data_IF_781061025760
#
_entry.id   IF_781061025760
#
_cell.length_a   1.000
_cell.length_b   1.000
_cell.length_c   1.000
_cell.angle_alpha   90.00
_cell.angle_beta   90.00
_cell.angle_gamma   90.00
#
_symmetry.space_group_name_H-M   'P 1'
#
loop_
_entity.id
_entity.type
_entity.pdbx_description
1 polymer ?
#
# COMPACT_ATOMS: atom_id res chain seq x y z
N UNK A 1 -13.05 6.75 25.82
CA UNK A 1 -13.66 5.48 25.46
C UNK A 1 -12.51 4.63 25.55
N UNK A 2 -11.26 4.65 25.94
CA UNK A 2 -10.40 3.84 25.71
C UNK A 2 -9.31 3.34 26.78
N UNK A 3 -8.21 2.49 26.66
CA UNK A 3 -7.50 2.00 27.86
C UNK A 3 -6.67 3.18 28.26
N UNK A 4 -6.74 3.59 29.09
CA UNK A 4 -5.25 4.34 30.26
C UNK A 4 -3.93 4.09 29.78
N UNK A 5 -3.94 3.90 28.85
CA UNK A 5 -2.03 3.28 28.78
C UNK A 5 -1.70 3.77 27.42
N UNK A 6 0.00 3.40 27.34
CA UNK A 6 0.20 3.43 25.79
C UNK A 6 0.02 2.29 25.12
N UNK A 7 -0.21 2.52 23.98
CA UNK A 7 -0.22 1.11 22.99
C UNK A 7 1.39 0.11 23.49
N UNK A 8 0.61 -1.07 23.27
CA UNK A 8 1.51 -2.12 23.24
C UNK A 8 2.17 -2.21 22.05
N UNK A 9 3.55 -2.53 22.39
CA UNK A 9 4.21 -2.65 20.48
C UNK A 9 5.13 -3.88 20.61
N UNK A 10 4.48 -4.60 21.97
CA UNK A 10 5.22 -6.09 22.14
C UNK A 10 4.46 -7.00 21.53
N UNK A 11 4.83 -8.62 21.44
CA UNK A 11 4.61 -9.59 20.86
C UNK A 11 3.05 -10.05 20.86
N UNK A 12 2.64 -9.06 22.50
CA UNK A 12 1.20 -9.36 22.80
C UNK A 12 -0.18 -8.84 21.57
N UNK A 13 0.63 -7.73 21.03
CA UNK A 13 0.00 -7.31 20.09
C UNK A 13 -0.21 -7.86 18.67
N UNK A 14 0.70 -8.65 18.59
CA UNK A 14 1.05 -9.45 17.37
C UNK A 14 -0.12 -10.48 17.49
N UNK A 15 0.29 -11.18 19.09
CA UNK A 15 -0.93 -12.07 18.99
C UNK A 15 -2.10 -11.89 19.10
N UNK A 16 -2.74 -10.64 19.88
CA UNK A 16 -3.98 -9.96 19.52
C UNK A 16 -4.59 -10.18 18.10
N UNK A 17 -4.29 -9.83 17.00
CA UNK A 17 -4.14 -9.35 15.56
C UNK A 17 -4.28 -11.01 15.29
N UNK A 18 -3.89 -11.93 15.57
CA UNK A 18 -3.58 -13.25 14.84
C UNK A 18 -5.19 -13.99 15.36
N UNK A 19 -5.09 -13.87 16.79
CA UNK A 19 -6.63 -14.31 17.74
C UNK A 19 -7.90 -13.71 17.09
N UNK A 20 -7.50 -12.25 16.23
CA UNK A 20 -8.75 -11.65 16.04
C UNK A 20 -8.52 -12.52 14.54
N UNK A 21 -8.00 -12.75 13.56
CA UNK A 21 -7.77 -12.69 11.79
C UNK A 21 -8.40 -14.61 12.17
N UNK A 22 -8.40 -15.14 13.44
CA UNK A 22 -8.63 -16.80 13.67
C UNK A 22 -10.06 -16.90 14.02
N UNK A 23 -10.47 -15.85 14.84
CA UNK A 23 -11.53 -16.22 15.29
C UNK A 23 -12.67 -15.70 14.73
N UNK A 24 -12.50 -14.59 13.87
CA UNK A 24 -13.73 -14.05 12.41
C UNK A 24 -13.70 -14.88 11.86
N UNK A 25 -12.50 -15.87 11.36
CA UNK A 25 -12.84 -17.02 10.07
C UNK A 25 -13.77 -18.12 10.97
N UNK A 26 -13.34 -18.21 11.95
CA UNK A 26 -13.71 -19.72 12.79
C UNK A 26 -15.04 -19.67 13.17
N UNK A 27 -15.49 -18.50 13.29
CA UNK A 27 -16.99 -17.91 13.27
C UNK A 27 -18.12 -17.67 12.33
N UNK A 28 -17.00 -17.17 10.70
CA UNK A 28 -17.99 -16.46 10.00
C UNK A 28 -17.54 -17.40 8.48
N UNK A 29 -16.37 -18.08 8.83
CA UNK A 29 -16.08 -18.69 7.19
C UNK A 29 -14.62 -18.11 6.51
N UNK A 30 -13.78 -18.86 6.20
CA UNK A 30 -12.49 -18.44 5.74
C UNK A 30 -13.00 -17.81 4.40
N UNK A 31 -13.84 -17.12 3.54
CA UNK A 31 -14.05 -16.39 2.90
C UNK A 31 -14.82 -15.01 3.74
N UNK A 32 -14.82 -14.94 4.64
CA UNK A 32 -15.24 -13.55 5.09
C UNK A 32 -14.45 -12.27 4.58
N UNK A 33 -14.48 -11.30 4.57
CA UNK A 33 -13.37 -10.23 3.89
C UNK A 33 -13.21 -9.62 5.09
N UNK A 34 -12.04 -9.33 5.19
CA UNK A 34 -11.42 -8.55 6.49
C UNK A 34 -10.77 -7.00 5.87
N UNK A 35 -11.27 -6.10 5.67
CA UNK A 35 -10.55 -4.63 5.26
C UNK A 35 -9.39 -4.39 6.68
N UNK A 36 -8.63 -4.07 6.36
CA UNK A 36 -7.11 -3.40 7.39
C UNK A 36 -7.55 -1.70 7.06
N UNK A 37 -7.80 -0.84 7.89
CA UNK A 37 -7.88 1.08 7.89
C UNK A 37 -7.11 1.14 8.85
N UNK A 38 -6.48 2.80 8.67
CA UNK A 38 -6.22 3.46 9.75
C UNK A 38 -4.87 2.61 10.61
N UNK A 39 -4.35 1.76 9.92
CA UNK A 39 -3.39 1.04 10.32
C UNK A 39 -2.02 1.90 10.22
N UNK A 40 -0.70 2.16 11.63
CA UNK A 40 0.55 2.66 11.34
C UNK A 40 1.18 2.10 10.35
N UNK A 41 1.75 2.95 9.30
CA UNK A 41 2.71 2.53 8.47
C UNK A 41 3.82 0.97 8.76
N UNK A 42 4.02 0.72 9.59
CA UNK A 42 5.08 -0.49 9.68
C UNK A 42 4.20 -1.96 9.78
N UNK A 43 2.75 -1.21 10.42
CA UNK A 43 1.82 -2.23 10.81
C UNK A 43 1.29 -2.65 9.81
N UNK A 44 0.95 -1.79 8.87
CA UNK A 44 -0.12 -2.20 7.66
C UNK A 44 0.57 -2.92 6.64
N UNK A 45 1.74 -2.60 6.14
CA UNK A 45 2.57 -3.46 5.40
C UNK A 45 2.79 -4.63 5.70
N UNK A 46 3.09 -4.83 7.38
CA UNK A 46 3.84 -6.01 7.91
C UNK A 46 2.57 -7.39 7.94
N UNK A 47 1.11 -6.49 8.38
CA UNK A 47 -0.08 -7.38 8.19
C UNK A 47 -0.48 -7.96 7.46
N UNK A 48 -0.89 -6.86 6.06
CA UNK A 48 -1.26 -7.16 4.28
C UNK A 48 -0.46 -7.83 3.98
N UNK A 49 1.44 -8.42 4.16
CA UNK A 49 2.38 -9.33 3.77
C UNK A 49 1.69 -10.52 4.36
N UNK A 50 1.44 -10.58 6.03
CA UNK A 50 1.76 -11.91 6.23
C UNK A 50 -0.17 -12.22 6.18
N UNK A 51 -0.95 -11.69 5.91
CA UNK A 51 -2.38 -12.31 6.18
C UNK A 51 -2.97 -12.41 4.69
N UNK A 52 -2.26 -11.58 3.59
CA UNK A 52 -3.09 -11.72 2.07
C UNK A 52 -3.08 -13.00 1.65
N UNK A 53 -2.29 -14.02 1.93
CA UNK A 53 -2.31 -15.15 1.83
C UNK A 53 -2.52 -16.59 2.10
N UNK A 54 -2.98 -16.15 3.21
CA UNK A 54 -3.83 -16.89 4.27
C UNK A 54 -5.46 -16.44 4.46
N UNK A 55 -5.91 -15.35 4.07
CA UNK A 55 -7.28 -14.77 4.49
C UNK A 55 -7.85 -14.32 3.41
N UNK A 56 -9.22 -14.10 2.87
CA UNK A 56 -9.65 -12.99 2.22
C UNK A 56 -9.37 -11.52 3.12
N UNK A 57 -7.94 -10.53 2.95
CA UNK A 57 -8.12 -9.61 3.19
C UNK A 57 -6.95 -8.34 2.18
N UNK A 58 -7.55 -7.69 2.56
CA UNK A 58 -6.59 -6.20 1.93
C UNK A 58 -6.81 -5.49 2.44
N UNK A 59 -5.89 -3.75 2.44
CA UNK A 59 -5.98 -2.46 3.27
C UNK A 59 -6.33 -1.61 2.17
N UNK A 60 -6.73 -0.88 2.64
CA UNK A 60 -7.91 0.17 2.04
C UNK A 60 -6.80 1.85 1.58
N UNK A 61 -5.82 1.65 2.62
CA UNK A 61 -4.75 2.78 2.91
C UNK A 61 -3.96 2.66 1.74
N UNK A 62 -3.54 1.13 1.53
CA UNK A 62 -2.22 0.63 0.70
C UNK A 62 -3.25 0.59 -0.88
N UNK A 63 -4.13 -0.24 -0.76
CA UNK A 63 -4.67 -1.10 -1.84
C UNK A 63 -6.14 -0.30 -2.61
N UNK A 64 -7.00 0.37 -1.77
CA UNK A 64 -8.19 1.01 -2.50
C UNK A 64 -6.96 2.50 -3.00
N UNK A 65 -6.62 3.16 -2.12
CA UNK A 65 -6.26 4.45 -2.36
C UNK A 65 -5.27 4.22 -3.83
N UNK A 66 -4.44 3.15 -3.93
CA UNK A 66 -3.79 2.90 -5.08
C UNK A 66 -4.99 2.61 -6.53
N UNK A 67 -5.98 2.22 -5.93
CA UNK A 67 -6.90 1.86 -7.20
C UNK A 67 -7.18 3.11 -7.93
N UNK A 68 -7.98 3.62 -6.84
CA UNK A 68 -8.44 5.20 -7.35
C UNK A 68 -7.46 5.91 -7.57
N UNK A 69 -6.34 6.17 -7.14
CA UNK A 69 -5.13 7.35 -8.06
C UNK A 69 -5.13 6.58 -8.96
N UNK A 70 -4.77 4.94 -9.48
CA UNK A 70 -4.54 4.76 -10.96
C UNK A 70 -5.59 4.97 -12.03
N UNK A 71 -6.71 4.75 -11.55
CA UNK A 71 -7.94 5.06 -12.20
C UNK A 71 -8.51 6.79 -12.68
N UNK A 72 -7.68 7.78 -11.67
CA UNK A 72 -7.99 9.08 -12.07
C UNK A 72 -6.67 8.77 -13.27
N UNK A 73 -5.60 8.71 -12.99
CA UNK A 73 -3.80 9.11 -14.18
C UNK A 73 -4.81 8.48 -15.57
N UNK A 74 -5.49 6.81 -15.69
CA UNK A 74 -5.96 6.63 -17.13
C UNK A 74 -7.03 7.44 -17.50
N UNK A 75 -7.95 8.23 -16.30
CA UNK A 75 -8.73 8.69 -17.24
C UNK A 75 -8.39 10.13 -17.49
N UNK A 76 -6.82 10.73 -17.27
CA UNK A 76 -6.22 11.87 -17.19
C UNK A 76 -5.37 11.34 -18.53
N UNK A 77 -4.75 10.69 -18.93
CA UNK A 77 -4.17 9.87 -20.02
C UNK A 77 -5.22 10.31 -21.35
N UNK A 78 -6.61 9.69 -20.92
CA UNK A 78 -7.53 9.96 -22.51
C UNK A 78 -7.43 11.28 -22.48
N UNK A 79 -7.67 12.60 -22.02
CA UNK A 79 -7.65 14.04 -22.15
C UNK A 79 -6.45 14.41 -23.00
N UNK A 80 -5.21 13.90 -22.25
CA UNK A 80 -3.63 14.10 -22.61
C UNK A 80 -2.85 13.90 -23.73
N UNK A 81 -3.95 12.70 -24.06
CA UNK A 81 -3.16 11.69 -24.86
C UNK A 81 -1.54 11.42 -25.04
N UNK A 82 -1.49 11.43 -23.83
CA UNK A 82 0.38 10.80 -23.66
C UNK A 82 -0.02 9.29 -22.76
N UNK A 83 0.68 8.32 -23.52
CA UNK A 83 0.32 7.03 -22.54
C UNK A 83 1.30 7.09 -21.12
N UNK A 84 0.92 6.12 -19.87
CA UNK A 84 1.05 6.54 -19.29
C UNK A 84 2.88 5.97 -19.00
N UNK A 85 3.25 5.09 -20.06
CA UNK A 85 4.63 4.53 -19.94
C UNK A 85 5.57 6.07 -20.16
N UNK A 86 4.99 7.00 -20.56
CA UNK A 86 5.57 8.15 -20.80
C UNK A 86 5.87 9.60 -19.85
N UNK A 87 5.30 9.47 -18.63
CA UNK A 87 5.28 9.91 -18.07
C UNK A 87 6.50 9.65 -16.46
N UNK A 88 6.37 10.66 -16.11
CA UNK A 88 7.47 10.80 -14.72
C UNK A 88 6.66 11.60 -13.62
N UNK A 89 6.47 10.70 -12.56
CA UNK A 89 6.04 10.91 -11.53
C UNK A 89 6.30 10.92 -10.01
N UNK A 90 6.05 12.44 -9.78
CA UNK A 90 7.03 12.68 -8.38
C UNK A 90 5.78 12.48 -7.01
N UNK A 91 5.81 11.53 -5.97
CA UNK A 91 4.61 11.45 -5.05
C UNK A 91 5.77 12.46 -3.64
N UNK A 92 4.72 12.96 -3.58
CA UNK A 92 4.59 14.08 -1.69
C UNK A 92 4.28 12.66 -0.71
N UNK A 93 5.49 12.54 0.01
CA UNK A 93 5.02 11.24 0.58
C UNK A 93 5.84 10.03 0.63
N UNK A 94 6.30 9.33 1.23
CA UNK A 94 6.51 7.85 0.96
C UNK A 94 5.70 6.86 2.56
N UNK A 95 4.72 6.97 2.32
CA UNK A 95 3.97 5.89 3.67
C UNK A 95 3.05 5.04 2.28
N UNK A 96 1.99 5.12 3.05
CA UNK A 96 1.49 3.57 2.85
C UNK A 96 0.75 3.61 1.52
N UNK A 97 -0.34 4.85 1.13
CA UNK A 97 -1.02 5.21 -0.10
C UNK A 97 0.27 5.59 -0.93
N UNK A 98 1.47 6.29 -0.57
CA UNK A 98 2.07 6.73 -2.09
C UNK A 98 2.90 5.20 -2.60
N UNK A 99 3.26 4.23 -1.37
CA UNK A 99 3.65 3.19 -1.76
C UNK A 99 3.03 2.02 -2.88
N UNK A 100 1.61 2.34 -2.07
CA UNK A 100 0.80 1.58 -2.78
C UNK A 100 0.13 1.42 -4.40
N UNK A 101 0.48 3.21 -4.44
CA UNK A 101 -0.60 3.90 -5.46
C UNK A 101 1.14 3.66 -6.49
N UNK A 102 2.57 3.72 -6.32
CA UNK A 102 3.39 3.36 -7.26
C UNK A 102 3.51 2.01 -7.34
N UNK A 103 3.34 1.24 -6.57
CA UNK A 103 3.66 -0.18 -7.41
C UNK A 103 2.77 -0.27 -7.90
N UNK A 104 1.13 0.14 -7.92
CA UNK A 104 -0.27 -0.12 -9.05
C UNK A 104 0.03 0.42 -10.37
N UNK A 105 0.83 1.51 -10.05
CA UNK A 105 1.54 2.42 -11.53
C UNK A 105 2.13 1.87 -11.90
N UNK A 106 3.10 1.02 -11.51
CA UNK A 106 4.46 0.60 -11.85
C UNK A 106 3.62 -0.72 -12.38
N UNK A 107 2.77 -1.16 -12.25
CA UNK A 107 2.25 -2.65 -12.67
C UNK A 107 0.87 -2.24 -13.59
N UNK A 108 0.66 -1.23 -13.98
CA UNK A 108 0.03 -0.92 -14.53
C UNK A 108 1.14 -0.84 -16.60
N UNK A 109 2.48 -0.10 -16.14
CA UNK A 109 2.89 0.48 -16.78
C UNK A 109 4.23 -1.03 -17.74
N UNK A 110 4.34 -1.80 -16.63
CA UNK A 110 4.76 -2.98 -17.31
C UNK A 110 3.59 -4.04 -17.81
N UNK A 111 2.49 -3.79 -17.52
CA UNK A 111 0.98 -4.47 -18.31
C UNK A 111 1.51 -3.71 -19.82
N UNK A 112 2.13 -2.11 -20.00
CA UNK A 112 1.65 -1.83 -21.09
C UNK A 112 2.97 -1.87 -21.79
N UNK A 113 3.89 -2.72 -21.26
CA UNK A 113 5.11 -3.12 -22.40
C UNK A 113 6.27 -2.30 -21.74
N UNK A 114 6.53 -2.00 -20.76
CA UNK A 114 7.72 -1.73 -20.19
C UNK A 114 8.27 -2.81 -19.34
N UNK A 115 9.74 -2.67 -18.79
CA UNK A 115 10.45 -3.28 -17.91
C UNK A 115 9.84 -3.11 -16.52
N UNK A 116 9.99 -3.81 -15.42
CA UNK A 116 9.83 -3.25 -14.14
C UNK A 116 10.71 -2.19 -14.22
N UNK A 117 12.09 -2.34 -14.33
CA UNK A 117 13.04 -1.38 -14.01
C UNK A 117 13.05 -0.48 -14.60
N UNK A 118 12.41 0.16 -15.90
CA UNK A 118 11.63 1.21 -16.51
C UNK A 118 10.61 1.91 -16.03
N UNK A 119 9.62 1.46 -15.77
CA UNK A 119 8.63 1.86 -14.37
C UNK A 119 9.07 1.93 -13.35
N UNK A 120 9.94 1.82 -12.77
CA UNK A 120 10.42 2.34 -11.38
C UNK A 120 11.24 3.81 -11.63
N UNK A 121 12.26 3.85 -12.91
CA UNK A 121 12.96 4.97 -13.18
C UNK A 121 12.02 5.88 -13.57
N UNK A 122 10.49 6.27 -13.28
CA UNK A 122 9.78 7.16 -13.73
C UNK A 122 9.60 7.70 -12.63
N UNK A 123 9.34 7.11 -11.41
CA UNK A 123 8.49 6.89 -9.86
C UNK A 123 9.80 7.46 -8.93
N UNK A 124 9.38 8.59 -8.53
CA UNK A 124 9.97 9.70 -7.58
C UNK A 124 9.62 9.73 -6.37
N UNK A 125 10.02 9.78 -5.44
CA UNK A 125 9.12 9.70 -3.67
C UNK A 125 9.64 11.23 -2.70
N UNK A 126 9.47 12.21 -2.63
CA UNK A 126 10.10 12.63 -1.62
C UNK A 126 9.32 13.17 -0.54
N UNK A 127 9.46 12.64 0.78
CA UNK A 127 9.01 12.51 2.55
C UNK A 127 9.58 14.14 3.47
N UNK A 128 9.53 13.54 4.28
CA UNK A 128 9.79 14.64 5.45
C UNK A 128 11.25 14.90 5.22
N UNK A 129 12.15 14.07 5.20
CA UNK A 129 13.62 14.71 5.38
C UNK A 129 13.85 14.32 3.75
N UNK A 130 12.83 14.66 2.76
CA UNK A 130 13.32 15.43 1.30
C UNK A 130 13.64 14.08 0.46
N UNK A 131 14.36 14.14 -0.86
CA UNK A 131 13.73 13.33 -1.83
C UNK A 131 14.11 11.90 -1.68
N UNK A 132 13.65 11.22 -1.99
CA UNK A 132 14.51 9.64 -2.31
C UNK A 132 15.65 9.52 -2.93
N UNK A 133 17.00 9.42 -2.71
CA UNK A 133 17.98 8.64 -3.63
C UNK A 133 18.93 7.66 -2.71
N UNK A 134 19.33 6.84 -3.60
CA UNK A 134 20.44 5.92 -3.38
C UNK A 134 21.63 6.21 -2.05
N UNK A 135 21.54 6.71 -1.92
CA UNK A 135 22.64 7.46 -0.82
C UNK A 135 21.86 8.53 0.02
N UNK A 136 21.29 7.76 1.09
CA UNK A 136 20.53 8.46 1.92
C UNK A 136 20.75 8.24 3.25
N UNK A 137 21.82 9.14 4.25
CA UNK A 137 22.12 9.15 5.25
C UNK A 137 20.90 9.05 6.46
N UNK A 138 20.31 8.10 6.81
CA UNK A 138 19.31 7.96 8.07
C UNK A 138 19.79 9.32 9.42
#
# INVERSE_FOLDING_TARGET
>A
MGLYQKRDRSQVYDELIDEFMEAIVGRYGQNTLIQFEDFGNHNAFRFLRKYREKYCTFNDDIQGTAAVALAGLLAAQKVIAKPLTEHRILFLGAGEAALGIANLIVMAMVENGLSTEEAYNRIWMFDKDGLLIKVRCL
#
